data_IF_683854962924
#
_entry.id   IF_683854962924
#
_cell.length_a   1.000
_cell.length_b   1.000
_cell.length_c   1.000
_cell.angle_alpha   90.00
_cell.angle_beta   90.00
_cell.angle_gamma   90.00
#
_symmetry.space_group_name_H-M   'P 1'
#
loop_
_entity.id
_entity.type
_entity.pdbx_description
1 polymer ?
#
# COMPACT_ATOMS: atom_id res chain seq x y z
N UNK A 1 -25.85 3.27 38.39
CA UNK A 1 -25.36 3.98 38.58
C UNK A 1 -25.03 4.77 36.87
N UNK A 2 -25.39 6.00 36.86
CA UNK A 2 -25.63 6.83 35.37
C UNK A 2 -24.04 6.64 34.97
N UNK A 3 -22.82 6.67 35.24
CA UNK A 3 -21.72 6.74 34.45
C UNK A 3 -21.92 5.30 33.54
N UNK A 4 -21.77 4.45 34.50
CA UNK A 4 -21.65 3.32 33.55
C UNK A 4 -22.58 2.88 32.39
N UNK A 5 -24.04 3.31 32.46
CA UNK A 5 -24.46 3.53 31.76
C UNK A 5 -24.75 4.36 30.24
N UNK A 6 -23.64 5.29 30.40
CA UNK A 6 -22.89 6.49 29.39
C UNK A 6 -21.85 5.12 28.69
N UNK A 7 -20.72 4.77 29.97
CA UNK A 7 -19.41 3.94 29.04
C UNK A 7 -20.06 2.85 28.37
N UNK A 8 -21.10 2.12 29.05
CA UNK A 8 -21.54 0.63 28.06
C UNK A 8 -22.75 0.85 26.86
N UNK A 9 -22.94 2.26 26.94
CA UNK A 9 -24.16 2.42 25.80
C UNK A 9 -23.33 3.51 24.92
N UNK A 10 -22.19 3.90 24.81
CA UNK A 10 -21.27 4.02 23.92
C UNK A 10 -20.85 3.18 22.43
N UNK A 11 -20.91 3.42 21.44
CA UNK A 11 -20.47 2.52 20.38
C UNK A 11 -19.18 2.11 19.90
N UNK A 12 -18.38 3.34 19.75
CA UNK A 12 -17.25 3.47 20.29
C UNK A 12 -16.00 3.41 20.86
N UNK A 13 -15.43 2.44 20.85
CA UNK A 13 -14.38 1.97 21.64
C UNK A 13 -13.24 2.93 22.24
N UNK A 14 -13.08 3.90 21.36
CA UNK A 14 -12.45 4.84 21.88
C UNK A 14 -13.19 6.13 22.55
N UNK A 15 -14.06 6.73 22.63
CA UNK A 15 -15.08 7.24 23.12
C UNK A 15 -14.99 6.33 24.66
N UNK A 16 -15.48 5.02 25.01
CA UNK A 16 -15.24 4.04 26.21
C UNK A 16 -14.20 4.31 26.63
N UNK A 17 -12.87 3.69 25.85
CA UNK A 17 -12.09 4.31 26.62
C UNK A 17 -11.60 5.62 27.76
N UNK A 18 -11.78 6.76 26.90
CA UNK A 18 -11.99 7.72 27.48
C UNK A 18 -12.67 8.34 28.49
N UNK A 19 -14.23 7.72 28.13
CA UNK A 19 -14.70 8.03 29.26
C UNK A 19 -14.53 7.09 30.47
N UNK A 20 -13.78 5.78 30.54
CA UNK A 20 -13.45 5.01 31.71
C UNK A 20 -12.07 5.55 32.40
N UNK A 21 -11.09 6.24 31.13
CA UNK A 21 -9.73 6.72 31.91
C UNK A 21 -9.92 7.88 33.11
N UNK A 22 -10.73 9.19 32.26
CA UNK A 22 -11.66 9.41 33.55
C UNK A 22 -12.40 9.36 34.58
N UNK A 23 -12.71 8.10 34.61
CA UNK A 23 -12.82 6.91 36.11
C UNK A 23 -13.92 8.45 37.42
N UNK A 24 -13.76 8.42 37.95
CA UNK A 24 -14.54 9.43 38.78
C UNK A 24 -14.99 10.97 38.81
N UNK A 25 -13.88 11.55 38.04
CA UNK A 25 -13.82 12.73 37.71
C UNK A 25 -15.01 13.25 36.63
N UNK A 26 -15.82 12.35 35.75
CA UNK A 26 -16.48 11.88 34.72
C UNK A 26 -17.67 12.77 34.92
N UNK A 27 -18.23 13.89 34.55
CA UNK A 27 -19.37 14.14 34.52
C UNK A 27 -20.17 13.38 32.79
N UNK A 28 -21.40 13.91 32.80
CA UNK A 28 -22.33 13.77 31.81
C UNK A 28 -21.79 14.69 30.90
N UNK A 29 -21.50 15.86 31.24
CA UNK A 29 -21.27 16.56 29.87
C UNK A 29 -19.92 16.49 29.72
N UNK A 30 -18.67 16.56 30.09
CA UNK A 30 -17.62 15.80 29.67
C UNK A 30 -17.61 14.43 28.57
N UNK A 31 -18.39 13.71 29.14
CA UNK A 31 -18.33 12.26 27.96
C UNK A 31 -19.38 12.78 26.93
N UNK A 32 -20.27 13.60 27.03
CA UNK A 32 -20.66 14.30 25.42
C UNK A 32 -19.63 14.64 24.56
N UNK A 33 -19.45 15.49 25.60
CA UNK A 33 -18.01 16.48 24.33
C UNK A 33 -16.97 15.31 24.32
N UNK A 34 -16.67 14.43 24.87
CA UNK A 34 -15.99 13.35 24.00
C UNK A 34 -16.08 12.55 23.36
N UNK A 35 -17.68 12.05 23.02
CA UNK A 35 -18.15 11.49 22.08
C UNK A 35 -18.32 12.75 20.91
N UNK A 36 -18.47 14.22 20.87
CA UNK A 36 -18.64 15.11 19.77
C UNK A 36 -17.11 15.54 19.27
N UNK A 37 -16.02 15.43 20.10
CA UNK A 37 -14.59 15.81 19.68
C UNK A 37 -14.35 14.68 19.00
N UNK A 38 -14.74 13.18 19.75
CA UNK A 38 -13.88 12.27 18.72
C UNK A 38 -15.10 12.31 17.28
N UNK A 39 -15.83 12.56 17.19
CA UNK A 39 -16.58 11.88 15.90
C UNK A 39 -16.72 12.86 15.42
N UNK A 40 -16.23 14.51 15.48
CA UNK A 40 -15.45 15.56 14.85
C UNK A 40 -14.12 15.34 13.71
N UNK A 41 -13.39 14.34 14.60
CA UNK A 41 -11.96 14.54 14.75
C UNK A 41 -11.73 13.18 13.72
N UNK A 42 -12.12 12.34 13.94
CA UNK A 42 -12.96 11.16 13.09
C UNK A 42 -13.57 11.22 11.65
N UNK A 43 -13.78 12.42 11.54
CA UNK A 43 -14.81 13.02 10.35
C UNK A 43 -13.63 13.79 9.52
N UNK A 44 -12.57 14.76 10.35
CA UNK A 44 -11.66 15.16 10.48
C UNK A 44 -10.16 14.42 9.67
N UNK A 45 -9.91 13.57 10.24
CA UNK A 45 -8.92 12.67 9.82
C UNK A 45 -8.89 11.76 8.48
N UNK A 46 -10.04 11.68 8.50
CA UNK A 46 -10.85 11.04 6.91
C UNK A 46 -10.81 11.63 6.17
N UNK A 47 -11.14 13.30 5.86
CA UNK A 47 -10.83 13.81 5.22
C UNK A 47 -9.65 14.26 4.68
N UNK A 48 -8.37 14.71 5.63
CA UNK A 48 -7.59 14.53 5.70
C UNK A 48 -6.33 13.58 4.64
N UNK A 49 -6.94 12.38 5.25
CA UNK A 49 -6.82 10.87 4.00
C UNK A 49 -6.58 11.18 3.15
N UNK A 50 -7.84 11.74 2.73
CA UNK A 50 -8.14 11.81 1.41
C UNK A 50 -7.22 12.82 0.79
N UNK A 51 -6.59 13.62 1.24
CA UNK A 51 -6.09 15.20 0.90
C UNK A 51 -4.57 14.70 0.41
N UNK A 52 -4.22 14.04 1.99
CA UNK A 52 -2.87 13.15 1.80
C UNK A 52 -2.76 12.02 0.30
N UNK A 53 -3.67 12.10 0.03
CA UNK A 53 -3.79 10.70 -1.13
C UNK A 53 -3.22 11.85 -2.29
N UNK A 54 -3.52 12.80 -2.23
CA UNK A 54 -3.64 13.94 -3.80
C UNK A 54 -2.52 14.31 -3.67
N UNK A 55 -1.98 14.85 -2.40
CA UNK A 55 -0.39 15.55 -2.58
C UNK A 55 0.29 14.32 -2.67
N UNK A 56 0.35 13.11 -2.65
CA UNK A 56 1.21 12.30 -2.60
C UNK A 56 1.04 11.93 -4.51
N UNK A 57 -0.08 12.08 -4.84
CA UNK A 57 0.08 11.85 -6.42
C UNK A 57 0.42 12.35 -6.90
N UNK A 58 0.46 14.25 -6.90
CA UNK A 58 1.21 15.07 -7.39
C UNK A 58 2.23 15.43 -7.18
N UNK A 59 3.02 14.54 -5.96
CA UNK A 59 4.84 14.39 -5.84
C UNK A 59 5.12 13.55 -6.91
N UNK A 60 4.56 13.04 -7.12
CA UNK A 60 5.38 11.23 -7.79
C UNK A 60 4.61 11.92 -9.18
N UNK A 61 4.32 12.82 -9.80
CA UNK A 61 4.60 13.34 -11.18
C UNK A 61 5.45 14.38 -11.30
N UNK A 62 6.05 14.96 -9.95
CA UNK A 62 7.46 15.71 -10.51
C UNK A 62 8.67 15.13 -10.46
N UNK A 63 9.16 13.75 -10.37
CA UNK A 63 10.02 12.54 -10.52
C UNK A 63 9.86 12.14 -11.41
N UNK A 64 9.75 13.00 -13.35
CA UNK A 64 10.32 12.53 -14.42
C UNK A 64 11.39 14.08 -14.65
N UNK A 65 12.69 13.56 -13.89
CA UNK A 65 13.88 14.50 -14.18
C UNK A 65 14.97 13.11 -14.31
N UNK A 66 15.85 12.53 -15.34
CA UNK A 66 17.46 12.74 -15.26
C UNK A 66 18.03 11.92 -13.74
N UNK A 67 18.47 10.95 -13.38
CA UNK A 67 20.26 10.94 -12.66
C UNK A 67 20.76 9.45 -13.31
N UNK A 68 21.37 10.39 -14.32
CA UNK A 68 22.53 9.27 -14.46
C UNK A 68 23.89 9.54 -13.04
N UNK A 69 24.60 8.60 -12.86
CA UNK A 69 25.69 9.02 -12.20
C UNK A 69 25.74 8.30 -11.05
N UNK A 70 26.67 7.20 -10.68
CA UNK A 70 27.58 6.09 -10.14
C UNK A 70 27.79 6.90 -8.50
N UNK A 71 28.12 6.06 -7.93
CA UNK A 71 28.24 5.81 -6.16
C UNK A 71 28.45 4.67 -6.02
N UNK A 72 29.62 4.00 -6.45
CA UNK A 72 30.21 2.94 -5.27
C UNK A 72 30.27 2.99 -3.19
N UNK A 73 29.95 1.86 -2.94
CA UNK A 73 30.38 1.17 -2.56
C UNK A 73 30.08 0.54 -0.79
N UNK A 74 29.67 -0.75 -0.68
CA UNK A 74 30.57 -1.62 0.30
C UNK A 74 29.31 -1.82 1.53
N UNK A 75 29.75 -3.43 1.27
CA UNK A 75 28.87 -3.82 2.79
C UNK A 75 27.40 -4.92 2.60
N UNK A 76 27.94 -5.92 2.94
CA UNK A 76 27.70 -7.26 3.40
C UNK A 76 26.36 -7.19 4.15
N UNK A 77 25.67 -8.28 4.37
CA UNK A 77 25.73 -10.11 3.97
C UNK A 77 24.47 -10.77 4.15
N UNK A 78 23.87 -11.48 3.44
CA UNK A 78 23.33 -12.78 4.07
C UNK A 78 22.94 -14.04 2.70
N UNK A 79 22.84 -14.83 2.62
CA UNK A 79 23.11 -16.19 2.04
C UNK A 79 22.79 -17.01 2.82
N UNK A 80 22.05 -18.23 2.38
CA UNK A 80 21.60 -18.41 0.85
C UNK A 80 20.51 -20.16 1.45
N UNK A 81 19.84 -20.34 -0.04
CA UNK A 81 18.98 -21.45 -0.24
C UNK A 81 18.75 -21.68 -1.91
N UNK A 82 19.29 -22.26 -2.85
CA UNK A 82 19.48 -23.59 -3.22
C UNK A 82 18.16 -23.84 -3.81
N UNK A 83 18.25 -23.22 -5.75
CA UNK A 83 17.83 -23.91 -6.64
C UNK A 83 19.28 -24.20 -7.89
N UNK A 84 18.86 -25.44 -8.28
CA UNK A 84 20.25 -25.65 -9.52
C UNK A 84 20.55 -25.09 -10.11
N UNK A 85 21.99 -24.32 -10.50
CA UNK A 85 22.11 -23.96 -11.28
C UNK A 85 22.66 -24.48 -12.98
N UNK A 86 22.19 -24.44 -13.85
CA UNK A 86 22.38 -24.86 -15.51
C UNK A 86 23.06 -23.56 -16.41
N UNK A 87 24.27 -23.50 -16.45
CA UNK A 87 25.00 -23.50 -17.31
C UNK A 87 24.64 -22.56 -18.55
N UNK A 88 25.34 -21.78 -18.81
CA UNK A 88 26.04 -21.20 -19.53
C UNK A 88 25.37 -21.08 -21.49
N UNK A 89 25.06 -20.20 -21.63
CA UNK A 89 25.57 -19.79 -23.41
C UNK A 89 25.46 -18.27 -23.45
N UNK A 90 26.33 -17.14 -23.86
CA UNK A 90 26.35 -16.43 -25.15
C UNK A 90 25.48 -15.26 -24.38
N UNK A 91 26.57 -14.24 -24.56
CA UNK A 91 25.91 -12.60 -24.58
C UNK A 91 24.84 -12.09 -25.38
N UNK A 92 24.30 -12.18 -25.69
CA UNK A 92 23.17 -11.11 -26.80
C UNK A 92 22.08 -10.20 -25.95
N UNK A 93 21.87 -8.84 -26.25
CA UNK A 93 20.82 -8.64 -25.82
C UNK A 93 19.13 -8.76 -25.72
N UNK A 94 19.07 -9.27 -24.25
CA UNK A 94 18.14 -10.45 -24.19
C UNK A 94 16.31 -9.81 -24.59
N UNK A 95 16.50 -9.69 -25.88
CA UNK A 95 15.47 -9.96 -26.91
C UNK A 95 15.06 -11.09 -27.67
N UNK A 96 14.91 -11.97 -26.80
CA UNK A 96 15.32 -13.01 -28.14
C UNK A 96 14.22 -14.45 -28.34
N UNK A 97 13.47 -14.18 -26.71
CA UNK A 97 12.12 -15.11 -27.10
C UNK A 97 11.20 -13.80 -26.13
N UNK A 98 9.82 -14.46 -26.93
CA UNK A 98 8.12 -13.84 -26.94
C UNK A 98 7.78 -13.95 -25.56
N UNK A 99 7.74 -12.81 -24.84
CA UNK A 99 7.23 -12.72 -23.34
C UNK A 99 6.32 -13.93 -23.19
N UNK A 100 5.54 -14.91 -21.76
CA UNK A 100 4.62 -15.86 -22.35
C UNK A 100 3.18 -14.64 -21.55
N UNK A 101 3.65 -13.35 -20.94
CA UNK A 101 2.56 -12.44 -20.42
C UNK A 101 2.52 -11.26 -21.25
N UNK A 102 3.26 -11.22 -21.79
CA UNK A 102 2.55 -9.75 -22.93
C UNK A 102 2.55 -10.45 -24.83
N UNK A 103 3.12 -11.28 -24.56
CA UNK A 103 3.63 -11.66 -26.31
C UNK A 103 4.78 -11.05 -27.05
N UNK A 104 5.23 -9.96 -26.28
CA UNK A 104 6.28 -9.04 -27.06
C UNK A 104 7.71 -9.33 -26.60
N UNK A 105 8.67 -8.92 -27.45
CA UNK A 105 10.08 -8.96 -26.83
C UNK A 105 10.67 -7.64 -25.75
N UNK A 106 10.85 -7.93 -24.77
CA UNK A 106 11.52 -6.84 -23.96
C UNK A 106 12.42 -7.20 -23.17
N UNK A 107 13.23 -6.51 -22.28
CA UNK A 107 13.86 -6.78 -21.25
C UNK A 107 13.77 -7.34 -20.17
N UNK A 108 14.53 -7.93 -19.74
CA UNK A 108 13.93 -9.22 -18.73
C UNK A 108 13.23 -8.10 -17.39
N UNK A 109 12.68 -8.47 -16.88
CA UNK A 109 11.30 -7.47 -15.60
C UNK A 109 11.20 -6.02 -15.96
N UNK A 110 11.53 -5.88 -17.74
CA UNK A 110 10.79 -5.18 -18.16
C UNK A 110 9.61 -5.23 -18.96
N UNK A 111 8.56 -6.39 -18.30
CA UNK A 111 7.50 -6.65 -18.81
C UNK A 111 5.79 -5.74 -18.91
N UNK A 112 5.82 -5.27 -19.93
CA UNK A 112 4.85 -4.14 -20.28
C UNK A 112 3.46 -4.67 -19.33
N UNK A 113 2.83 -6.43 -19.02
CA UNK A 113 1.89 -6.71 -18.54
C UNK A 113 1.72 -6.81 -17.00
N UNK A 114 3.48 -6.74 -16.34
CA UNK A 114 3.53 -6.25 -14.70
C UNK A 114 2.33 -5.20 -14.53
N UNK A 115 2.05 -5.70 -13.64
CA UNK A 115 0.79 -5.05 -12.62
C UNK A 115 -0.37 -4.78 -13.86
N UNK A 116 -0.43 -5.22 -14.73
CA UNK A 116 -2.12 -4.46 -15.39
C UNK A 116 -2.66 -6.20 -15.57
N UNK A 117 -4.09 -5.80 -15.32
CA UNK A 117 -5.28 -6.66 -15.27
C UNK A 117 -5.38 -6.88 -16.71
N UNK A 118 -6.15 -8.35 -16.83
CA UNK A 118 -6.25 -8.79 -18.36
C UNK A 118 -7.89 -8.53 -18.17
N UNK A 119 -8.08 -8.49 -19.71
CA UNK A 119 -9.93 -7.51 -20.09
C UNK A 119 -10.61 -8.65 -19.94
N UNK A 120 -9.50 -9.99 -20.32
CA UNK A 120 -10.75 -11.09 -20.40
C UNK A 120 -10.94 -12.46 -19.20
N UNK A 121 -9.62 -12.27 -18.81
CA UNK A 121 -9.91 -13.16 -17.14
C UNK A 121 -9.98 -12.06 -16.31
N UNK A 122 -9.52 -11.11 -15.98
CA UNK A 122 -9.41 -10.32 -14.73
C UNK A 122 -8.19 -10.46 -13.89
N UNK A 123 -7.16 -11.61 -14.35
CA UNK A 123 -5.95 -11.79 -13.45
C UNK A 123 -5.09 -11.04 -14.08
N UNK A 124 -4.05 -10.64 -12.87
CA UNK A 124 -2.95 -9.75 -12.89
C UNK A 124 -1.78 -10.14 -14.37
N UNK A 125 -0.76 -9.50 -14.31
CA UNK A 125 0.40 -9.50 -15.11
C UNK A 125 0.62 -10.60 -16.18
N UNK A 126 -0.32 -10.08 -17.19
CA UNK A 126 -0.69 -10.73 -18.54
C UNK A 126 -1.54 -9.81 -19.55
N UNK A 127 -1.36 -10.11 -20.51
CA UNK A 127 -2.18 -9.45 -21.61
C UNK A 127 -3.61 -10.46 -21.98
N UNK A 128 -4.59 -9.92 -22.69
CA UNK A 128 -5.71 -10.33 -22.76
C UNK A 128 -4.85 -11.58 -24.16
N UNK A 129 -4.30 -10.96 -25.03
CA UNK A 129 -3.41 -11.91 -26.36
C UNK A 129 -3.26 -12.71 -25.84
N UNK A 130 -2.71 -13.04 -24.39
CA UNK A 130 -2.30 -14.39 -23.81
C UNK A 130 -2.80 -15.37 -23.32
N UNK A 131 -3.71 -14.69 -22.81
CA UNK A 131 -4.82 -15.26 -21.34
C UNK A 131 -5.54 -16.48 -22.55
N UNK A 132 -5.09 -17.84 -22.26
CA UNK A 132 -5.90 -18.67 -21.83
C UNK A 132 -7.31 -18.71 -20.88
N UNK A 133 -8.21 -19.39 -21.73
CA UNK A 133 -9.78 -19.11 -21.33
C UNK A 133 -9.65 -19.91 -19.99
#
# INVERSE_FOLDING_TARGET
>A
MVRDAVVFGTKDHKVREQCITEGSELSLEKAINFARTYELSKAQLKAMESEDKIINLLNKQGSRSNKLTSGKKDGKQYTPQMGPPQNNKGQSPNFANKCKNCGGKHERRKCPAFGKQCNKCQKYNHFASVAFS
#
